data_IF_485626963463
#
_entry.id   IF_485626963463
#
_cell.length_a   1.000
_cell.length_b   1.000
_cell.length_c   1.000
_cell.angle_alpha   90.00
_cell.angle_beta   90.00
_cell.angle_gamma   90.00
#
_symmetry.space_group_name_H-M   'P 1'
#
loop_
_entity.id
_entity.type
_entity.pdbx_description
1 polymer ?
#
# COMPACT_ATOMS: atom_id res chain seq x y z
N UNK A 1 13.29 -70.45 -8.88
CA UNK A 1 12.03 -70.00 -8.81
C UNK A 1 12.44 -68.99 -7.77
N UNK A 2 13.32 -68.93 -6.76
CA UNK A 2 13.44 -68.54 -5.72
C UNK A 2 14.01 -66.94 -5.99
N UNK A 3 14.89 -66.71 -6.63
CA UNK A 3 15.16 -65.28 -6.67
C UNK A 3 14.25 -64.48 -7.30
N UNK A 4 13.18 -64.94 -7.98
CA UNK A 4 12.15 -64.13 -8.70
C UNK A 4 11.33 -63.61 -7.47
N UNK A 5 10.76 -64.74 -5.94
CA UNK A 5 10.15 -64.56 -4.97
C UNK A 5 11.11 -63.37 -4.09
N UNK A 6 12.04 -63.38 -4.23
CA UNK A 6 13.13 -62.53 -3.41
C UNK A 6 13.22 -60.84 -4.41
N UNK A 7 13.35 -61.17 -5.31
CA UNK A 7 12.92 -59.71 -6.11
C UNK A 7 11.56 -59.17 -5.69
N UNK A 8 10.85 -60.00 -5.93
CA UNK A 8 9.16 -59.15 -5.57
C UNK A 8 9.22 -58.78 -4.40
N UNK A 9 9.56 -59.76 -3.41
CA UNK A 9 9.38 -59.07 -2.48
C UNK A 9 10.41 -57.76 -1.91
N UNK A 10 11.88 -57.64 -2.45
CA UNK A 10 12.50 -56.32 -1.99
C UNK A 10 11.57 -54.89 -2.45
N UNK A 11 10.91 -55.77 -4.00
CA UNK A 11 9.99 -54.37 -4.15
C UNK A 11 8.81 -54.10 -3.52
N UNK A 12 8.21 -54.90 -2.39
CA UNK A 12 6.63 -54.80 -1.99
C UNK A 12 7.01 -53.61 -0.52
N UNK A 13 8.07 -52.78 -0.54
CA UNK A 13 7.99 -52.24 1.08
C UNK A 13 8.98 -50.95 0.67
N UNK A 14 8.50 -49.87 0.21
CA UNK A 14 9.55 -48.49 0.72
C UNK A 14 7.64 -48.06 0.53
N UNK A 15 6.97 -48.21 1.99
CA UNK A 15 6.22 -46.78 2.43
C UNK A 15 6.32 -45.59 2.64
N UNK A 16 6.67 -44.35 1.50
CA UNK A 16 7.32 -43.53 1.99
C UNK A 16 6.33 -43.11 2.83
N UNK A 17 6.44 -42.59 4.08
CA UNK A 17 5.39 -41.88 5.56
C UNK A 17 5.37 -40.57 3.90
N UNK A 18 4.39 -40.30 3.28
CA UNK A 18 4.16 -39.22 2.85
C UNK A 18 3.41 -37.96 3.71
N UNK A 19 3.31 -36.77 3.64
CA UNK A 19 2.59 -35.88 4.11
C UNK A 19 1.46 -35.58 4.40
N UNK A 20 0.75 -35.65 5.12
CA UNK A 20 -0.98 -35.92 6.10
C UNK A 20 -1.97 -34.92 5.19
N UNK A 21 -3.64 -34.75 5.06
CA UNK A 21 -3.85 -33.99 5.17
C UNK A 21 -4.09 -32.91 6.55
N UNK A 22 -4.07 -33.81 7.09
CA UNK A 22 -4.16 -33.20 8.88
C UNK A 22 -3.10 -32.34 9.25
N UNK A 23 -1.73 -32.51 8.74
CA UNK A 23 -0.41 -31.52 8.55
C UNK A 23 -0.70 -30.42 7.83
N UNK A 24 -1.23 -30.16 6.52
CA UNK A 24 -1.66 -29.43 5.95
C UNK A 24 -2.35 -28.67 6.48
N UNK A 25 -3.80 -28.86 7.34
CA UNK A 25 -4.48 -28.28 8.56
C UNK A 25 -4.50 -27.47 9.34
N UNK A 26 -3.14 -28.00 10.14
CA UNK A 26 -2.34 -27.34 10.89
C UNK A 26 -1.71 -26.41 10.61
N UNK A 27 -0.79 -26.60 9.77
CA UNK A 27 -0.23 -25.52 8.80
C UNK A 27 -0.90 -24.07 8.34
N UNK A 28 -1.88 -24.43 8.00
CA UNK A 28 -2.68 -23.17 7.34
C UNK A 28 -3.35 -22.32 8.98
N UNK A 29 -3.55 -23.10 9.97
CA UNK A 29 -4.50 -22.61 10.75
C UNK A 29 -3.33 -22.26 11.78
N UNK A 30 -2.10 -22.27 11.64
CA UNK A 30 -0.77 -21.51 12.34
C UNK A 30 -0.73 -20.35 11.05
N UNK A 31 -1.09 -20.28 9.99
CA UNK A 31 -0.86 -18.94 8.86
C UNK A 31 -2.11 -18.11 9.29
N UNK A 32 -3.45 -18.48 9.46
CA UNK A 32 -4.14 -18.11 9.32
C UNK A 32 -4.12 -17.30 10.67
N UNK A 33 -3.94 -17.67 11.59
CA UNK A 33 -3.30 -17.03 13.15
C UNK A 33 -2.56 -15.99 13.15
N UNK A 34 -1.42 -16.00 12.04
CA UNK A 34 -0.30 -15.23 12.01
C UNK A 34 -0.67 -13.92 11.27
N UNK A 35 -1.64 -14.35 9.88
CA UNK A 35 -2.15 -13.20 9.34
C UNK A 35 -3.22 -12.54 9.86
N UNK A 36 -4.15 -12.74 10.75
CA UNK A 36 -5.17 -12.00 11.71
C UNK A 36 -4.16 -10.81 12.75
N UNK A 37 -2.91 -11.48 13.37
CA UNK A 37 -1.43 -10.36 13.90
C UNK A 37 -1.18 -9.68 13.17
N UNK A 38 -0.84 -9.95 11.39
CA UNK A 38 0.04 -9.43 10.77
C UNK A 38 -0.74 -8.42 9.75
N UNK A 39 -2.03 -8.42 9.17
CA UNK A 39 -2.46 -7.83 8.58
C UNK A 39 -3.41 -6.05 8.45
N UNK A 40 -3.87 -6.68 10.17
CA UNK A 40 -4.48 -5.10 10.62
C UNK A 40 -3.20 -4.10 11.33
N UNK A 41 -2.11 -4.27 11.55
CA UNK A 41 -1.16 -4.14 11.51
C UNK A 41 -0.11 -3.22 10.15
N UNK A 42 -0.06 -4.10 9.27
CA UNK A 42 0.17 -3.92 8.00
C UNK A 42 -0.59 -2.69 7.55
N UNK A 43 -1.80 -3.02 7.37
CA UNK A 43 -2.98 -1.89 6.89
C UNK A 43 -2.94 -0.43 7.61
N UNK A 44 -2.58 0.04 8.93
CA UNK A 44 -2.53 0.64 9.78
C UNK A 44 -1.27 1.53 8.99
N UNK A 45 0.05 0.87 8.83
CA UNK A 45 1.47 1.37 8.42
C UNK A 45 1.18 1.63 7.31
N UNK A 46 0.36 1.05 6.03
CA UNK A 46 0.20 1.31 4.89
C UNK A 46 -0.76 2.87 4.89
N UNK A 47 -1.71 3.33 5.78
CA UNK A 47 -2.67 4.19 5.92
C UNK A 47 -1.87 5.37 6.35
N UNK A 48 -0.83 4.91 7.35
CA UNK A 48 0.11 5.97 7.78
C UNK A 48 0.99 6.46 6.81
N UNK A 49 1.33 5.57 5.73
CA UNK A 49 2.55 5.75 4.46
C UNK A 49 1.88 6.66 3.82
N UNK A 50 0.04 6.47 3.49
CA UNK A 50 -0.55 7.35 2.71
C UNK A 50 -0.51 8.82 3.20
N UNK A 51 -0.86 8.76 4.32
CA UNK A 51 -0.87 10.24 4.86
C UNK A 51 0.14 10.88 4.93
N UNK A 52 1.62 10.43 5.15
CA UNK A 52 2.80 11.20 5.13
C UNK A 52 3.27 11.23 3.55
N UNK A 53 2.71 10.41 2.91
CA UNK A 53 3.07 10.99 1.34
C UNK A 53 2.16 11.78 1.05
N UNK A 54 0.92 11.88 1.09
CA UNK A 54 -0.09 13.08 1.17
C UNK A 54 0.76 14.24 1.52
N UNK A 55 0.45 14.20 2.80
CA UNK A 55 1.43 15.76 3.57
C UNK A 55 3.08 16.11 2.71
N UNK A 56 3.80 15.09 2.42
CA UNK A 56 4.90 15.83 1.74
C UNK A 56 4.25 16.39 0.29
N UNK A 57 3.61 15.77 -0.30
CA UNK A 57 3.08 16.64 -1.59
C UNK A 57 2.18 17.71 -1.25
N UNK A 58 1.46 18.06 -0.53
CA UNK A 58 0.91 19.40 1.01
C UNK A 58 2.27 20.40 0.42
N UNK A 59 3.09 20.02 1.00
CA UNK A 59 4.07 20.19 1.51
C UNK A 59 5.02 20.90 0.12
N UNK A 60 4.87 20.11 -0.42
CA UNK A 60 5.72 20.13 -2.03
C UNK A 60 5.29 21.59 -2.85
N UNK A 61 3.51 21.59 -3.28
CA UNK A 61 2.84 22.53 -3.36
C UNK A 61 2.26 23.62 -3.14
N UNK A 62 2.44 23.85 -1.40
CA UNK A 62 2.75 24.92 -0.75
C UNK A 62 3.65 25.39 -1.13
N UNK A 63 5.06 24.94 -1.17
CA UNK A 63 6.30 25.75 -1.29
C UNK A 63 5.95 26.11 -2.67
N UNK A 64 5.16 26.02 -3.90
CA UNK A 64 5.09 26.91 -5.30
C UNK A 64 4.10 27.49 -5.01
N UNK A 65 3.10 28.00 -3.75
CA UNK A 65 2.18 28.71 -3.75
C UNK A 65 2.68 29.66 -3.02
N UNK A 66 3.49 29.63 -2.00
CA UNK A 66 4.42 30.37 -1.94
C UNK A 66 5.78 31.32 -2.79
N UNK A 67 6.62 30.09 -3.79
CA UNK A 67 6.87 30.58 -4.66
C UNK A 67 5.93 31.61 -5.99
N UNK A 68 4.89 31.30 -6.29
CA UNK A 68 3.85 32.38 -6.68
C UNK A 68 2.97 33.23 -6.15
N UNK A 69 3.18 33.42 -5.04
CA UNK A 69 2.81 34.42 -4.32
C UNK A 69 3.19 35.53 -4.52
N UNK A 70 2.77 36.91 -5.37
CA UNK A 70 3.26 38.02 -4.80
C UNK A 70 2.38 38.60 -4.01
N UNK A 71 2.85 39.61 -3.15
CA UNK A 71 1.72 40.62 -2.09
C UNK A 71 0.69 40.54 -2.64
N UNK A 72 -0.86 39.93 -2.18
CA UNK A 72 -1.97 40.36 -2.59
C UNK A 72 -2.77 39.43 -3.27
N UNK A 73 -2.25 38.70 -3.93
CA UNK A 73 -2.41 37.87 -4.85
C UNK A 73 -3.16 36.04 -4.85
N UNK A 74 -4.12 35.92 -4.62
CA UNK A 74 -4.63 34.46 -4.55
C UNK A 74 -4.40 33.90 -5.60
N UNK A 75 -3.17 33.07 -5.76
CA UNK A 75 -2.78 31.94 -6.28
C UNK A 75 -3.66 30.69 -6.35
N UNK A 76 -3.61 30.04 -7.89
CA UNK A 76 -5.22 29.25 -8.29
C UNK A 76 -4.22 27.93 -8.54
N UNK A 77 -4.74 26.51 -8.39
CA UNK A 77 -3.97 25.97 -9.22
C UNK A 77 -3.68 25.27 -10.83
N UNK A 78 -4.75 26.48 -11.54
CA UNK A 78 -4.47 26.82 -12.64
C UNK A 78 -3.48 27.53 -12.93
N UNK A 79 -3.44 28.63 -12.21
CA UNK A 79 -2.10 29.61 -12.21
C UNK A 79 -0.77 29.17 -12.39
N UNK A 80 -0.81 28.44 -11.38
CA UNK A 80 0.63 27.46 -11.29
C UNK A 80 0.66 26.69 -12.00
N UNK A 81 -0.42 25.55 -13.03
CA UNK A 81 0.08 25.27 -14.28
C UNK A 81 0.30 26.04 -15.32
N UNK A 82 -0.27 27.07 -15.59
CA UNK A 82 0.27 28.19 -16.59
C UNK A 82 1.41 28.63 -16.31
N UNK A 83 2.12 29.03 -15.45
CA UNK A 83 2.65 29.36 -15.10
C UNK A 83 4.22 28.28 -14.96
N UNK A 84 3.96 27.28 -15.11
CA UNK A 84 4.90 26.30 -14.90
C UNK A 84 5.35 25.71 -13.42
N UNK A 85 4.72 25.95 -12.67
CA UNK A 85 4.94 25.60 -11.08
C UNK A 85 5.04 24.44 -10.80
N UNK A 86 3.47 24.14 -11.35
CA UNK A 86 3.53 22.43 -11.30
C UNK A 86 2.97 21.71 -12.54
N UNK A 87 3.08 20.57 -12.67
CA UNK A 87 2.91 20.15 -13.69
C UNK A 87 1.23 19.42 -14.02
N UNK A 88 0.48 19.52 -15.08
CA UNK A 88 -0.93 18.99 -15.18
C UNK A 88 -1.21 17.62 -14.52
N UNK A 89 -0.26 16.30 -14.17
CA UNK A 89 -0.78 15.55 -13.38
C UNK A 89 -0.58 15.87 -11.71
N UNK A 90 0.14 16.68 -11.22
CA UNK A 90 0.43 17.30 -9.73
C UNK A 90 -1.00 18.61 -10.11
N UNK A 91 -1.55 19.14 -10.53
CA UNK A 91 -2.55 19.52 -10.54
C UNK A 91 -4.12 18.84 -10.59
N UNK A 92 -3.82 17.18 -11.25
CA UNK A 92 -4.96 16.82 -10.92
C UNK A 92 -5.14 16.40 -10.29
N UNK A 93 -4.48 15.65 -9.10
CA UNK A 93 -4.01 15.10 -8.08
C UNK A 93 -4.39 16.27 -6.96
N UNK A 94 -3.72 17.26 -6.79
CA UNK A 94 -3.93 18.53 -6.02
C UNK A 94 -5.33 19.13 -5.99
N UNK A 95 -6.17 19.24 -7.07
CA UNK A 95 -7.35 19.54 -6.83
C UNK A 95 -8.30 18.69 -6.39
N UNK A 96 -7.70 17.35 -6.01
CA UNK A 96 -8.89 16.18 -5.74
C UNK A 96 -8.46 16.28 -3.84
N UNK A 97 -7.42 16.45 -3.92
CA UNK A 97 -7.00 16.20 -2.30
C UNK A 97 -7.15 17.71 -1.65
N UNK A 98 -6.50 19.19 -2.34
CA UNK A 98 -6.89 20.08 -1.42
C UNK A 98 -7.26 21.55 -1.89
N UNK A 99 -7.44 22.43 -1.43
CA UNK A 99 -7.95 23.67 -1.78
C UNK A 99 -6.89 24.86 -1.47
N UNK A 100 -6.60 25.89 -1.89
CA UNK A 100 -5.96 26.83 -1.86
C UNK A 100 -6.90 27.73 -0.98
N UNK A 101 -6.37 28.45 0.17
CA UNK A 101 -7.05 29.39 0.81
C UNK A 101 -5.84 30.68 1.43
N UNK A 102 -6.14 31.65 1.06
CA UNK A 102 -4.90 33.34 1.55
C UNK A 102 -3.65 32.42 1.42
N UNK A 103 -3.26 31.90 0.74
CA UNK A 103 -1.79 31.44 0.52
C UNK A 103 -1.66 30.24 0.79
N UNK A 104 -2.24 29.70 1.92
CA UNK A 104 -2.01 28.16 2.33
C UNK A 104 -3.08 26.78 1.35
N UNK A 105 -2.24 25.58 1.72
CA UNK A 105 -3.05 24.69 0.77
C UNK A 105 -3.31 24.05 1.87
N UNK A 106 -4.59 23.93 2.64
CA UNK A 106 -5.59 22.89 3.08
C UNK A 106 -5.84 21.62 2.39
N UNK A 107 -6.50 20.32 3.57
CA UNK A 107 -6.87 19.48 2.92
C UNK A 107 -8.17 19.18 2.79
N UNK A 108 -9.10 18.95 1.18
CA UNK A 108 -10.63 18.76 1.30
C UNK A 108 -10.82 17.63 2.68
N UNK A 109 -11.43 18.31 3.24
CA UNK A 109 -11.80 17.54 4.38
C UNK A 109 -12.52 16.52 4.16
N UNK A 110 -11.37 14.87 4.18
CA UNK A 110 -11.88 13.78 4.37
C UNK A 110 -12.81 13.14 5.04
N UNK A 111 -13.61 13.95 5.73
CA UNK A 111 -14.64 13.33 6.85
C UNK A 111 -14.53 11.79 6.43
N UNK A 112 -14.66 10.80 7.52
CA UNK A 112 -14.30 9.52 7.18
C UNK A 112 -13.51 8.83 7.48
N UNK A 113 -12.92 8.52 8.52
CA UNK A 113 -12.29 7.95 9.59
C UNK A 113 -12.03 7.56 10.98
N UNK A 114 -12.83 7.73 11.61
CA UNK A 114 -13.03 6.83 13.02
C UNK A 114 -13.73 5.42 12.88
#
# INVERSE_FOLDING_TARGET
MKKLKQLLAKLRTKKSKGFTLIEMVIVIAIIAILLILIVPNLTQQKQKADQKTTEAFRTTIQAQVDLASDDGKTVTFAELESDNYITKKQKEKAEKLFIIKDGSVETIKQDGAK
#
